data_IF_582989780633
#
_entry.id   IF_582989780633
#
_cell.length_a   1.000
_cell.length_b   1.000
_cell.length_c   1.000
_cell.angle_alpha   90.00
_cell.angle_beta   90.00
_cell.angle_gamma   90.00
#
_symmetry.space_group_name_H-M   'P 1'
#
loop_
_entity.id
_entity.type
_entity.pdbx_description
1 polymer ?
#
# COMPACT_ATOMS: atom_id res chain seq x y z
N UNK A 1 -45.27 57.29 5.37
CA UNK A 1 -44.32 56.14 6.17
C UNK A 1 -43.29 55.18 5.92
N UNK A 2 -42.02 55.59 4.98
CA UNK A 2 -41.18 55.04 4.79
C UNK A 2 -40.15 54.51 5.79
N UNK A 3 -40.33 53.20 6.08
CA UNK A 3 -39.45 52.76 6.85
C UNK A 3 -38.46 52.31 5.89
N UNK A 4 -37.54 52.68 5.89
CA UNK A 4 -35.74 52.54 4.93
C UNK A 4 -35.11 51.34 5.81
N UNK A 5 -35.08 49.92 5.15
CA UNK A 5 -34.21 49.15 5.85
C UNK A 5 -32.49 49.57 5.65
N UNK A 6 -32.03 49.58 6.83
CA UNK A 6 -30.74 49.72 7.06
C UNK A 6 -29.91 48.40 7.22
N UNK A 7 -29.29 48.55 5.38
CA UNK A 7 -28.49 46.92 5.68
C UNK A 7 -27.42 46.79 6.40
N UNK A 8 -27.44 45.77 7.23
CA UNK A 8 -26.01 45.56 7.70
C UNK A 8 -24.54 45.70 6.72
N UNK A 9 -23.80 46.64 7.63
CA UNK A 9 -22.51 46.61 7.16
C UNK A 9 -21.59 45.62 7.24
N UNK A 10 -21.00 44.96 6.22
CA UNK A 10 -20.41 43.89 6.26
C UNK A 10 -19.21 44.16 6.87
N UNK A 11 -18.96 43.25 8.05
CA UNK A 11 -18.22 43.63 8.99
C UNK A 11 -16.93 43.01 8.01
N UNK A 12 -15.61 43.89 8.22
CA UNK A 12 -14.47 43.56 7.57
C UNK A 12 -13.44 42.17 7.66
N UNK A 13 -13.17 41.41 6.99
CA UNK A 13 -12.94 39.71 7.77
C UNK A 13 -11.64 40.33 7.91
N UNK A 14 -10.94 40.13 9.25
CA UNK A 14 -9.93 40.60 10.18
C UNK A 14 -8.78 40.36 8.92
N UNK A 15 -8.11 41.34 8.94
CA UNK A 15 -6.56 41.00 8.14
C UNK A 15 -5.82 40.21 8.97
N UNK A 16 -5.65 38.82 8.43
CA UNK A 16 -4.82 37.68 8.46
C UNK A 16 -3.28 38.32 8.61
N UNK A 17 -2.43 38.36 10.08
CA UNK A 17 -1.42 39.01 10.32
C UNK A 17 -0.57 38.11 9.36
N UNK A 18 0.46 38.58 8.82
CA UNK A 18 1.42 38.43 8.16
C UNK A 18 3.11 38.80 8.47
N UNK A 19 4.16 37.28 8.00
CA UNK A 19 5.12 37.98 8.53
C UNK A 19 6.22 39.25 8.22
N UNK A 20 5.39 39.94 7.01
CA UNK A 20 5.89 41.72 7.51
C UNK A 20 5.37 42.33 8.37
N UNK A 21 4.31 42.04 8.99
CA UNK A 21 3.22 42.38 10.21
C UNK A 21 4.05 42.12 11.67
N UNK A 22 4.55 40.81 11.94
CA UNK A 22 5.60 40.21 12.90
C UNK A 22 6.67 41.16 12.70
N UNK A 23 7.41 41.25 11.76
CA UNK A 23 8.62 41.58 11.39
C UNK A 23 8.27 43.25 12.05
N UNK A 24 7.84 43.96 11.67
CA UNK A 24 7.31 45.44 12.01
C UNK A 24 7.34 45.32 13.40
N UNK A 25 6.50 44.53 13.60
CA UNK A 25 6.07 44.70 15.52
C UNK A 25 7.56 44.34 16.18
N UNK A 26 8.56 42.86 15.52
CA UNK A 26 9.68 42.98 16.54
C UNK A 26 10.93 43.80 16.05
N UNK A 27 10.74 44.93 15.36
CA UNK A 27 11.57 45.96 14.85
C UNK A 27 12.77 44.97 13.76
N UNK A 28 12.53 43.91 12.85
CA UNK A 28 13.27 43.34 12.31
C UNK A 28 13.20 43.21 10.67
N UNK A 29 14.57 42.94 10.29
CA UNK A 29 13.35 42.61 8.52
C UNK A 29 12.54 41.44 8.41
N UNK A 30 11.90 41.28 7.19
CA UNK A 30 11.41 40.57 7.24
C UNK A 30 12.17 38.66 6.67
N UNK A 31 13.09 39.11 6.23
CA UNK A 31 14.20 38.05 5.97
C UNK A 31 14.89 37.35 7.48
N UNK A 32 15.09 38.57 8.34
CA UNK A 32 15.73 38.51 9.35
C UNK A 32 14.34 37.29 10.50
N UNK A 33 13.12 37.79 10.45
CA UNK A 33 11.77 36.99 10.81
C UNK A 33 12.02 36.01 10.44
N UNK A 34 11.97 35.81 9.43
CA UNK A 34 11.91 34.30 8.43
C UNK A 34 12.86 33.75 8.99
N UNK A 35 14.02 33.39 8.84
CA UNK A 35 14.94 33.10 9.57
C UNK A 35 14.92 32.42 11.23
N UNK A 36 14.51 34.16 11.90
CA UNK A 36 14.24 33.12 13.02
C UNK A 36 13.15 31.90 13.63
N UNK A 37 12.09 32.12 12.68
CA UNK A 37 10.97 30.74 12.57
C UNK A 37 12.04 29.31 11.67
N UNK A 38 12.33 29.51 10.79
CA UNK A 38 13.35 28.51 10.47
C UNK A 38 14.20 28.19 11.55
N UNK A 39 14.79 28.28 11.88
CA UNK A 39 16.47 28.29 12.56
C UNK A 39 17.59 28.37 11.63
N UNK A 40 16.95 28.15 10.44
CA UNK A 40 18.28 27.80 9.34
C UNK A 40 19.35 29.21 9.02
N UNK A 41 19.37 30.15 9.66
CA UNK A 41 20.75 31.10 9.81
C UNK A 41 21.11 31.81 11.22
N UNK A 42 21.84 32.59 11.38
CA UNK A 42 22.59 33.30 12.38
C UNK A 42 21.71 34.55 12.90
N UNK A 43 20.97 33.44 13.50
CA UNK A 43 19.54 34.57 14.53
C UNK A 43 20.12 34.55 16.18
N UNK A 44 20.20 35.94 16.89
CA UNK A 44 20.53 36.22 18.28
C UNK A 44 19.02 35.11 18.34
N UNK A 45 19.16 35.07 19.77
CA UNK A 45 18.97 34.38 20.81
C UNK A 45 17.62 35.54 21.20
N UNK A 46 18.38 36.57 21.26
CA UNK A 46 17.46 37.92 21.97
C UNK A 46 16.46 38.15 20.55
N UNK A 47 16.76 38.37 19.26
CA UNK A 47 16.33 38.61 18.41
C UNK A 47 15.23 37.38 18.31
N UNK A 48 15.36 36.14 17.96
CA UNK A 48 14.26 35.27 18.15
C UNK A 48 13.28 35.24 19.06
N UNK A 49 13.59 35.60 20.42
CA UNK A 49 12.76 35.64 21.25
C UNK A 49 11.98 37.15 20.83
N UNK A 50 11.78 38.29 20.45
CA UNK A 50 11.24 39.12 19.79
C UNK A 50 10.51 38.98 19.16
N UNK A 51 10.86 38.04 17.85
CA UNK A 51 10.12 37.55 16.87
C UNK A 51 8.83 37.00 17.33
N UNK A 52 9.53 36.08 17.95
CA UNK A 52 8.28 34.76 18.96
C UNK A 52 7.13 35.79 19.64
N UNK A 53 7.79 36.32 20.25
CA UNK A 53 6.80 37.58 21.32
C UNK A 53 5.71 38.12 20.11
N UNK A 54 6.17 38.80 18.93
CA UNK A 54 5.51 40.04 17.99
C UNK A 54 4.44 38.53 17.38
N UNK A 55 4.92 37.40 17.04
CA UNK A 55 4.16 36.22 16.59
C UNK A 55 2.80 35.83 17.69
N UNK A 56 3.61 35.45 18.55
CA UNK A 56 2.22 35.31 19.53
C UNK A 56 0.94 36.45 19.97
N UNK A 57 1.26 37.78 20.37
CA UNK A 57 1.21 38.98 20.20
C UNK A 57 0.34 39.21 18.82
N UNK A 58 0.45 38.79 17.92
CA UNK A 58 -0.51 38.99 16.16
C UNK A 58 -1.38 37.62 15.87
N UNK A 59 -1.07 36.75 16.95
CA UNK A 59 -1.73 34.93 17.24
C UNK A 59 -1.22 34.67 15.74
N UNK A 60 0.05 34.93 14.85
CA UNK A 60 0.80 34.19 13.83
C UNK A 60 1.52 33.16 14.23
N UNK A 61 1.16 31.93 13.71
CA UNK A 61 1.30 30.85 13.57
C UNK A 61 2.59 30.47 13.21
N UNK A 62 3.37 31.21 12.06
CA UNK A 62 4.64 31.20 11.00
C UNK A 62 4.30 31.09 9.68
N UNK A 63 5.32 31.26 8.97
CA UNK A 63 5.32 31.77 7.73
C UNK A 63 4.37 30.04 7.64
N UNK A 64 3.39 30.60 5.90
CA UNK A 64 3.13 30.19 5.66
C UNK A 64 3.64 28.45 4.76
N UNK A 65 3.09 27.26 4.95
CA UNK A 65 4.28 26.38 4.52
C UNK A 65 4.24 26.43 3.03
N UNK A 66 3.12 26.56 2.61
CA UNK A 66 2.85 26.28 0.89
C UNK A 66 4.05 27.20 0.68
N UNK A 67 4.04 28.24 0.93
CA UNK A 67 5.28 29.34 0.40
C UNK A 67 6.64 28.94 0.41
N UNK A 68 6.57 28.30 1.97
CA UNK A 68 8.06 27.61 2.21
C UNK A 68 8.53 26.94 1.38
N UNK A 69 7.49 25.91 1.08
CA UNK A 69 7.65 24.53 0.20
C UNK A 69 8.26 24.67 -1.36
N UNK A 70 7.73 26.08 -1.90
CA UNK A 70 7.93 27.01 -3.38
C UNK A 70 9.39 27.01 -3.34
N UNK A 71 9.67 27.81 -2.04
CA UNK A 71 11.15 28.61 -1.84
C UNK A 71 12.02 26.93 -1.80
N UNK A 72 11.68 26.07 -1.49
CA UNK A 72 12.35 25.00 -1.00
C UNK A 72 12.92 24.13 -2.43
N UNK A 73 11.47 24.26 -2.92
CA UNK A 73 11.49 23.15 -4.03
C UNK A 73 10.98 21.57 -4.15
N UNK A 74 10.47 21.65 -2.55
CA UNK A 74 10.27 20.26 -1.93
C UNK A 74 9.05 20.60 -0.85
N UNK A 75 7.74 19.49 -1.22
CA UNK A 75 6.56 19.76 -0.51
C UNK A 75 6.85 18.91 1.02
N UNK A 76 7.93 18.02 1.01
CA UNK A 76 7.68 17.22 2.36
C UNK A 76 7.10 16.05 2.24
N UNK A 77 6.33 16.10 1.18
CA UNK A 77 4.87 14.78 1.27
C UNK A 77 5.70 13.66 0.35
N UNK A 78 5.47 12.61 0.99
CA UNK A 78 5.64 11.37 -0.23
C UNK A 78 4.22 10.91 -0.21
N UNK A 79 3.97 10.90 -1.66
CA UNK A 79 2.82 10.05 -1.47
C UNK A 79 2.51 8.35 -1.39
N UNK A 80 1.84 7.51 -1.38
CA UNK A 80 1.26 6.15 -1.40
C UNK A 80 0.47 5.49 -1.90
N UNK A 81 0.13 5.32 -3.11
CA UNK A 81 -0.67 5.28 -3.99
C UNK A 81 -1.24 3.49 -3.82
N UNK A 82 -2.07 3.28 -3.43
CA UNK A 82 -2.72 1.87 -3.16
C UNK A 82 -3.84 1.82 -3.98
N UNK A 83 -4.21 0.78 -4.85
CA UNK A 83 -4.68 -0.03 -5.63
C UNK A 83 -6.74 0.37 -5.10
N UNK A 84 -7.01 0.12 -3.79
CA UNK A 84 -7.62 -0.39 -3.36
C UNK A 84 -8.30 1.17 -2.46
N UNK A 85 -9.18 0.88 -2.08
CA UNK A 85 -9.62 2.19 -1.64
C UNK A 85 -9.08 2.33 0.02
N UNK A 86 -8.87 3.57 0.51
CA UNK A 86 -8.08 3.82 1.52
C UNK A 86 -8.74 3.20 2.56
N UNK A 87 -10.10 3.03 2.90
CA UNK A 87 -11.05 2.36 3.49
C UNK A 87 -10.56 0.59 4.15
N UNK A 88 -10.20 0.17 2.28
CA UNK A 88 -10.03 -1.58 2.21
C UNK A 88 -8.55 -1.48 2.75
N UNK A 89 -7.49 -1.01 1.99
CA UNK A 89 -6.46 -0.88 2.52
C UNK A 89 -6.02 -0.77 4.17
N UNK A 90 -6.71 -0.37 5.28
CA UNK A 90 -6.91 -0.04 6.45
C UNK A 90 -7.32 -1.24 6.84
N UNK A 91 -7.85 -2.35 6.44
CA UNK A 91 -8.20 -3.73 6.72
C UNK A 91 -7.16 -4.78 6.30
N UNK A 92 -6.17 -4.62 5.39
CA UNK A 92 -5.44 -5.59 4.87
C UNK A 92 -4.25 -5.09 5.36
N UNK A 93 -3.89 -6.43 6.87
CA UNK A 93 -3.03 -6.37 7.35
C UNK A 93 -1.33 -5.78 6.45
N UNK A 94 -1.59 -6.60 5.42
CA UNK A 94 -0.46 -6.56 4.50
C UNK A 94 0.32 -4.67 4.58
N UNK A 95 -1.37 -5.01 3.65
CA UNK A 95 -0.69 -2.93 3.75
C UNK A 95 -0.76 -2.19 4.79
N UNK A 96 -1.24 -2.83 5.79
CA UNK A 96 -0.90 -2.16 7.04
C UNK A 96 0.99 -1.89 7.53
N UNK A 97 1.42 -3.12 7.15
CA UNK A 97 2.47 -3.65 7.76
C UNK A 97 3.41 -2.42 6.67
N UNK A 98 3.30 -2.95 5.45
CA UNK A 98 4.21 -2.24 4.50
C UNK A 98 4.03 -0.34 5.07
N UNK A 99 2.65 -0.13 4.99
CA UNK A 99 2.61 1.23 5.36
C UNK A 99 3.35 1.46 6.46
N UNK A 100 3.28 1.11 7.71
CA UNK A 100 4.39 1.52 8.83
C UNK A 100 5.92 1.03 8.49
N UNK A 101 5.97 0.02 7.59
CA UNK A 101 7.62 0.20 7.31
C UNK A 101 8.34 1.42 6.25
N UNK A 102 7.35 1.84 5.43
CA UNK A 102 7.35 3.47 5.01
C UNK A 102 7.46 4.19 5.94
N UNK A 103 6.19 4.48 6.85
CA UNK A 103 5.94 5.64 7.81
C UNK A 103 7.65 5.09 8.79
N UNK A 104 8.15 4.29 9.17
CA UNK A 104 9.47 4.34 10.15
C UNK A 104 10.66 4.82 9.37
N UNK A 105 10.32 4.36 7.74
CA UNK A 105 11.62 5.02 7.29
C UNK A 105 11.91 6.09 6.65
N UNK A 106 10.22 6.88 6.79
CA UNK A 106 10.39 8.51 6.53
C UNK A 106 10.75 9.27 7.15
N UNK A 107 10.32 8.99 9.04
CA UNK A 107 9.92 9.54 10.07
C UNK A 107 10.91 10.26 10.08
N UNK A 108 12.10 10.17 10.21
CA UNK A 108 13.11 10.88 10.76
C UNK A 108 13.53 12.21 9.73
N UNK A 109 13.13 12.01 8.37
CA UNK A 109 13.72 12.93 7.45
C UNK A 109 11.94 14.51 7.76
N UNK A 110 11.46 14.39 8.51
CA UNK A 110 10.17 14.42 8.65
C UNK A 110 9.48 15.44 7.57
N UNK A 111 9.58 14.04 6.31
CA UNK A 111 8.38 14.18 5.41
C UNK A 111 7.11 13.62 5.85
N UNK A 112 6.22 14.14 5.27
CA UNK A 112 4.76 13.76 5.33
C UNK A 112 4.09 12.56 4.73
N UNK A 113 3.75 11.80 5.14
CA UNK A 113 2.84 10.34 4.23
C UNK A 113 1.47 10.47 3.96
N UNK A 114 0.85 10.80 2.62
CA UNK A 114 0.08 10.88 1.79
C UNK A 114 -0.20 9.79 1.51
N UNK A 115 -1.32 9.17 1.52
CA UNK A 115 -2.22 7.79 0.58
C UNK A 115 -3.24 8.72 -0.65
N UNK A 116 -3.25 8.09 -1.20
CA UNK A 116 -3.73 7.62 -2.67
C UNK A 116 -4.25 7.16 -2.68
N UNK A 117 -5.57 6.95 -3.76
CA UNK A 117 -5.91 6.04 -4.41
C UNK A 117 -5.99 5.75 -5.79
N UNK A 118 -6.02 4.75 -6.58
CA UNK A 118 -6.40 5.09 -8.08
C UNK A 118 -7.10 4.13 -7.92
N UNK A 119 -8.81 5.00 -7.98
CA UNK A 119 -9.88 4.57 -8.10
C UNK A 119 -10.61 5.23 -9.57
N UNK A 120 -11.32 4.22 -10.48
CA UNK A 120 -11.79 5.22 -11.55
C UNK A 120 -12.52 6.63 -11.10
N UNK A 121 -13.13 6.86 -9.96
CA UNK A 121 -13.96 7.81 -9.64
C UNK A 121 -12.97 9.65 -9.12
N UNK A 122 -11.97 9.25 -8.84
CA UNK A 122 -11.05 10.23 -8.74
C UNK A 122 -9.32 9.91 -9.18
N UNK A 123 -9.77 10.34 -10.60
CA UNK A 123 -8.82 10.32 -11.77
C UNK A 123 -7.71 11.98 -11.64
N UNK A 124 -8.08 12.71 -11.16
CA UNK A 124 -7.63 13.85 -11.29
C UNK A 124 -6.65 14.43 -10.07
N UNK A 125 -6.29 13.24 -8.64
CA UNK A 125 -5.27 13.86 -7.62
C UNK A 125 -4.04 13.47 -8.40
N UNK A 126 -3.34 12.67 -8.51
CA UNK A 126 -1.85 12.91 -9.20
C UNK A 126 -1.37 14.10 -10.06
N UNK A 127 -2.14 14.81 -10.95
CA UNK A 127 -2.06 15.40 -11.51
C UNK A 127 -1.68 17.13 -10.48
N UNK A 128 -2.34 16.89 -9.76
CA UNK A 128 -2.54 17.92 -8.38
C UNK A 128 -1.60 18.05 -7.51
N UNK A 129 -1.55 16.77 -6.81
CA UNK A 129 -0.63 17.08 -5.21
C UNK A 129 0.39 17.36 -5.42
N UNK A 130 1.10 18.29 -4.93
CA UNK A 130 2.69 18.55 -4.27
C UNK A 130 3.15 17.19 -3.76
N UNK A 131 4.04 16.02 -4.45
CA UNK A 131 4.42 15.19 -3.78
C UNK A 131 6.18 15.52 -4.79
N UNK A 132 7.41 15.05 -3.06
CA UNK A 132 8.49 14.91 -4.02
C UNK A 132 8.60 13.58 -4.68
N UNK A 133 8.10 12.44 -3.84
CA UNK A 133 8.35 11.12 -4.14
C UNK A 133 6.88 10.25 -3.84
N UNK A 134 6.32 9.18 -4.50
CA UNK A 134 5.70 8.10 -4.77
C UNK A 134 6.03 6.43 -4.64
N UNK A 135 5.55 6.06 -3.82
CA UNK A 135 5.54 5.07 -3.39
C UNK A 135 4.16 3.86 -4.00
N UNK A 136 4.10 3.30 -5.07
CA UNK A 136 3.14 2.22 -5.59
C UNK A 136 2.88 1.40 -5.49
N UNK A 137 1.53 0.64 -4.38
CA UNK A 137 1.49 -0.59 -3.92
C UNK A 137 0.68 -1.10 -4.51
N UNK A 138 0.67 -2.59 -4.46
CA UNK A 138 -0.08 -3.46 -5.88
C UNK A 138 0.20 -3.60 -6.75
N UNK A 139 -0.87 -3.95 -7.42
CA UNK A 139 -0.91 -4.67 -8.94
C UNK A 139 -1.85 -3.92 -9.60
N UNK A 140 -2.16 -3.06 -9.75
CA UNK A 140 -3.35 -2.04 -10.93
C UNK A 140 -3.38 -2.04 -11.68
N UNK A 141 -3.92 -2.51 -12.96
CA UNK A 141 -3.80 -2.31 -14.27
C UNK A 141 -3.86 -0.64 -14.68
N UNK A 142 -3.93 0.53 -13.78
CA UNK A 142 -4.32 1.60 -13.68
C UNK A 142 -2.49 2.27 -13.69
N UNK A 143 -1.69 0.89 -12.98
CA UNK A 143 0.06 1.88 -12.60
C UNK A 143 0.75 2.47 -13.85
N UNK A 144 0.62 2.11 -14.73
CA UNK A 144 1.36 2.43 -16.26
C UNK A 144 0.76 3.77 -16.61
N UNK A 145 -0.38 4.43 -16.05
CA UNK A 145 -1.21 5.13 -16.48
C UNK A 145 -0.22 6.74 -14.97
N UNK A 146 -0.44 5.82 -13.60
CA UNK A 146 0.09 6.65 -12.64
C UNK A 146 1.56 7.10 -12.86
N UNK A 147 2.50 6.13 -13.09
CA UNK A 147 3.93 6.16 -13.61
C UNK A 147 4.02 6.99 -14.80
N UNK A 148 3.41 7.20 -16.17
CA UNK A 148 3.36 8.01 -17.04
C UNK A 148 3.07 9.39 -16.41
N UNK A 149 1.91 9.80 -15.42
CA UNK A 149 2.03 10.98 -14.85
C UNK A 149 3.31 11.77 -14.07
N UNK A 150 3.19 10.56 -13.00
CA UNK A 150 4.77 10.79 -12.26
C UNK A 150 6.17 11.17 -12.77
N UNK A 151 6.37 9.73 -13.60
CA UNK A 151 7.42 10.48 -14.97
C UNK A 151 7.45 11.90 -15.86
N UNK A 152 6.14 12.45 -16.17
CA UNK A 152 6.08 13.37 -16.87
C UNK A 152 6.15 14.80 -15.90
N UNK A 153 6.10 14.61 -14.34
CA UNK A 153 6.54 15.91 -13.02
C UNK A 153 7.50 15.60 -12.64
N UNK A 154 8.68 14.65 -13.05
CA UNK A 154 9.81 14.37 -12.67
C UNK A 154 9.91 13.69 -11.25
N UNK A 155 8.83 13.29 -10.88
CA UNK A 155 8.70 12.60 -9.42
C UNK A 155 9.43 11.57 -9.57
N UNK A 156 10.34 10.73 -8.51
CA UNK A 156 10.98 9.51 -8.57
C UNK A 156 9.49 8.71 -7.91
N UNK A 157 9.68 7.11 -8.79
CA UNK A 157 8.48 6.11 -8.14
C UNK A 157 9.14 5.29 -7.57
N UNK A 158 8.97 4.64 -6.59
CA UNK A 158 9.13 3.24 -6.23
C UNK A 158 7.99 2.49 -6.23
N UNK A 159 8.27 1.03 -6.53
CA UNK A 159 7.12 0.36 -6.89
C UNK A 159 7.17 -0.35 -5.94
N UNK A 160 5.99 -1.41 -4.83
CA UNK A 160 6.12 -2.60 -3.97
C UNK A 160 5.24 -3.89 -4.92
N UNK A 161 6.18 -4.60 -5.16
CA UNK A 161 5.45 -6.12 -5.94
C UNK A 161 4.57 -5.00 -7.39
N UNK A 162 5.37 -4.52 -7.87
CA UNK A 162 4.77 -4.02 -9.30
C UNK A 162 5.42 -4.88 -9.94
N UNK A 163 4.71 -4.83 -11.45
CA UNK A 163 5.13 -5.44 -12.82
C UNK A 163 6.60 -4.31 -12.85
N UNK A 164 7.85 -4.78 -13.15
CA UNK A 164 9.07 -4.28 -13.77
C UNK A 164 9.04 -3.29 -14.60
N UNK A 165 8.71 -1.69 -14.51
CA UNK A 165 8.62 -0.86 -15.42
C UNK A 165 9.76 0.40 -15.49
N UNK A 166 10.40 0.89 -16.66
CA UNK A 166 11.24 1.78 -16.78
C UNK A 166 11.14 2.71 -15.76
N UNK A 167 12.09 3.09 -14.72
CA UNK A 167 12.19 4.57 -14.21
C UNK A 167 11.40 4.24 -12.70
N UNK A 168 11.10 3.38 -12.56
CA UNK A 168 10.46 2.53 -11.51
C UNK A 168 11.65 1.70 -10.41
N UNK A 169 11.64 2.19 -9.58
CA UNK A 169 12.76 1.55 -8.21
C UNK A 169 11.61 0.39 -7.78
N UNK A 170 12.25 -0.89 -7.88
CA UNK A 170 11.19 -1.96 -8.12
C UNK A 170 11.81 -2.57 -6.59
N UNK A 171 10.86 -2.73 -5.32
CA UNK A 171 10.99 -3.70 -3.86
C UNK A 171 10.16 -4.65 -4.56
N UNK A 172 10.33 -5.76 -4.58
CA UNK A 172 9.96 -7.10 -5.05
C UNK A 172 9.65 -7.99 -4.02
N UNK A 173 8.93 -9.50 -3.96
CA UNK A 173 9.15 -10.63 -3.37
C UNK A 173 9.30 -11.36 -4.23
N UNK A 174 9.72 -12.51 -3.60
CA UNK A 174 9.80 -13.71 -4.31
C UNK A 174 8.54 -14.73 -4.87
N UNK A 175 7.46 -14.11 -5.07
CA UNK A 175 6.49 -14.41 -5.20
C UNK A 175 6.04 -16.04 -5.65
N UNK A 176 7.17 -16.01 -6.82
CA UNK A 176 6.64 -17.40 -7.89
C UNK A 176 7.44 -18.01 -6.91
N UNK A 177 8.80 -18.22 -6.52
CA UNK A 177 9.37 -19.17 -5.41
C UNK A 177 9.04 -19.49 -4.64
N UNK A 178 8.37 -18.76 -3.78
CA UNK A 178 7.45 -18.48 -2.24
C UNK A 178 6.22 -19.82 -2.89
N UNK A 179 5.67 -19.63 -3.66
CA UNK A 179 4.25 -20.28 -4.32
C UNK A 179 4.68 -22.04 -4.68
N UNK A 180 6.18 -21.67 -5.70
CA UNK A 180 6.61 -23.00 -5.64
C UNK A 180 6.81 -24.12 -4.17
N UNK A 181 7.57 -23.25 -3.04
CA UNK A 181 8.19 -24.19 -2.03
C UNK A 181 6.62 -24.49 -1.39
N UNK A 182 5.36 -23.38 -1.61
CA UNK A 182 4.06 -24.18 -0.88
C UNK A 182 3.41 -25.81 -1.33
N UNK A 183 3.55 -25.65 -3.18
CA UNK A 183 3.09 -26.69 -3.56
C UNK A 183 4.26 -27.70 -3.47
N UNK A 184 5.43 -27.25 -3.27
CA UNK A 184 6.47 -28.48 -3.23
C UNK A 184 6.11 -29.32 -1.81
N UNK A 185 5.85 -28.55 -0.51
CA UNK A 185 5.40 -28.91 0.50
C UNK A 185 4.19 -30.30 0.24
N UNK A 186 2.91 -29.78 -0.48
CA UNK A 186 1.21 -30.16 -1.09
C UNK A 186 2.44 -31.43 -1.39
N UNK A 187 2.99 -31.85 -2.38
CA UNK A 187 3.49 -32.69 -3.27
C UNK A 187 4.62 -33.36 -2.70
N UNK A 188 5.33 -33.34 -1.44
CA UNK A 188 5.81 -33.94 -0.84
C UNK A 188 4.87 -34.99 0.66
N UNK A 189 4.01 -34.28 0.80
CA UNK A 189 3.10 -35.11 1.50
C UNK A 189 1.97 -35.65 0.79
N UNK A 190 2.37 -36.03 -0.75
CA UNK A 190 1.62 -37.19 -1.88
C UNK A 190 0.68 -36.72 -2.30
N UNK A 191 0.03 -35.27 -2.49
CA UNK A 191 -0.82 -34.69 -3.56
C UNK A 191 0.17 -34.69 -4.60
N UNK A 192 -1.07 -35.20 -5.49
CA UNK A 192 -0.80 -35.29 -7.13
C UNK A 192 -1.26 -34.36 -8.03
N UNK A 193 -2.54 -33.89 -7.07
CA UNK A 193 -2.82 -31.83 -7.50
C UNK A 193 -3.14 -31.33 -6.52
N UNK A 194 -3.18 -30.15 -7.09
CA UNK A 194 -3.65 -29.16 -5.90
C UNK A 194 -4.71 -27.90 -7.24
N UNK A 195 -5.77 -27.42 -6.20
CA UNK A 195 -6.72 -26.41 -6.90
C UNK A 195 -6.13 -24.83 -6.07
N UNK A 196 -6.53 -24.15 -6.81
CA UNK A 196 -5.91 -22.53 -6.47
C UNK A 196 -7.03 -21.57 -6.25
N UNK A 197 -7.55 -21.15 -5.27
CA UNK A 197 -8.24 -19.73 -5.52
C UNK A 197 -7.16 -18.31 -5.28
N UNK A 198 -7.65 -18.17 -6.53
CA UNK A 198 -6.63 -16.76 -6.63
C UNK A 198 -7.11 -15.26 -6.53
N UNK A 199 -5.81 -14.48 -6.55
CA UNK A 199 -6.35 -13.23 -6.09
C UNK A 199 -6.99 -12.46 -7.39
N UNK A 200 -7.60 -11.80 -7.60
CA UNK A 200 -8.47 -11.21 -8.69
C UNK A 200 -6.84 -10.87 -10.11
N UNK A 201 -7.45 -10.89 -11.20
CA UNK A 201 -6.73 -10.85 -12.31
C UNK A 201 -6.55 -9.97 -12.98
N UNK A 202 -8.07 -9.02 -12.74
CA UNK A 202 -7.96 -7.98 -13.36
C UNK A 202 -8.73 -6.86 -12.76
N UNK A 203 -9.09 -5.31 -13.16
CA UNK A 203 -9.48 -4.14 -12.25
C UNK A 203 -10.69 -4.47 -12.23
N UNK A 204 -11.69 -5.36 -13.25
CA UNK A 204 -13.04 -5.92 -13.18
C UNK A 204 -13.51 -6.43 -11.75
N UNK A 205 -12.47 -7.36 -11.11
CA UNK A 205 -12.34 -7.90 -10.35
C UNK A 205 -13.62 -9.40 -10.62
N UNK A 206 -13.13 -9.93 -12.17
CA UNK A 206 -13.92 -10.52 -12.46
C UNK A 206 -13.78 -12.27 -11.93
N UNK A 207 -15.03 -12.85 -11.25
CA UNK A 207 -14.88 -13.90 -10.76
C UNK A 207 -14.53 -15.14 -11.18
N UNK A 208 -14.62 -16.10 -11.05
CA UNK A 208 -14.83 -17.78 -11.81
C UNK A 208 -13.66 -18.58 -12.34
N UNK A 209 -13.62 -19.80 -12.87
CA UNK A 209 -12.72 -20.78 -13.30
C UNK A 209 -11.31 -19.90 -14.46
N UNK A 210 -10.38 -20.13 -13.93
CA UNK A 210 -9.14 -19.86 -14.07
C UNK A 210 -8.93 -20.52 -15.42
N UNK A 211 -9.00 -19.58 -16.77
CA UNK A 211 -8.86 -20.47 -17.82
C UNK A 211 -7.16 -19.61 -18.54
N UNK A 212 -6.50 -20.38 -19.39
CA UNK A 212 -5.33 -19.99 -19.95
C UNK A 212 -4.93 -18.33 -20.43
N UNK A 213 -6.52 -18.29 -21.03
CA UNK A 213 -7.00 -16.97 -21.52
C UNK A 213 -6.87 -15.83 -20.53
N UNK A 214 -7.88 -16.17 -18.93
CA UNK A 214 -7.60 -15.05 -18.81
C UNK A 214 -6.29 -14.96 -17.69
N UNK A 215 -5.76 -16.02 -17.75
CA UNK A 215 -3.77 -15.77 -17.32
C UNK A 215 -2.65 -14.96 -17.83
N UNK A 216 -3.42 -15.01 -19.42
CA UNK A 216 -2.69 -14.51 -20.41
C UNK A 216 -3.20 -13.06 -20.92
N UNK A 217 -4.01 -12.70 -19.92
CA UNK A 217 -4.70 -11.48 -19.87
C UNK A 217 -4.44 -10.95 -18.36
N UNK A 218 -4.01 -11.62 -17.68
CA UNK A 218 -3.79 -10.87 -16.33
C UNK A 218 -3.20 -9.48 -16.17
N UNK A 219 -3.49 -8.58 -15.47
CA UNK A 219 -3.13 -7.15 -15.22
C UNK A 219 -2.48 -7.66 -13.42
N UNK A 220 -3.07 -8.39 -12.88
CA UNK A 220 -2.16 -8.81 -11.35
C UNK A 220 -0.96 -9.42 -11.50
N UNK A 221 0.15 -8.89 -11.43
CA UNK A 221 1.54 -9.13 -11.35
C UNK A 221 1.66 -10.18 -10.34
N UNK A 222 1.13 -9.83 -8.75
CA UNK A 222 1.50 -10.66 -7.79
C UNK A 222 0.49 -12.00 -7.79
N UNK A 223 -0.45 -12.01 -8.31
CA UNK A 223 -1.34 -13.40 -8.22
C UNK A 223 -0.99 -14.42 -9.70
N UNK A 224 -0.26 -13.35 -10.63
CA UNK A 224 0.34 -14.93 -11.72
C UNK A 224 1.75 -14.98 -11.40
N UNK A 225 2.71 -13.95 -10.36
CA UNK A 225 4.07 -15.11 -10.13
C UNK A 225 2.92 -16.09 -9.36
N UNK A 226 2.06 -15.88 -8.41
CA UNK A 226 1.96 -16.69 -7.57
C UNK A 226 1.42 -18.27 -8.24
N UNK A 227 0.51 -17.82 -9.16
CA UNK A 227 -0.15 -19.20 -10.36
C UNK A 227 0.97 -19.76 -10.69
N UNK A 228 2.04 -19.29 -11.45
CA UNK A 228 3.25 -20.00 -11.99
C UNK A 228 4.19 -20.50 -11.06
N UNK A 229 4.00 -19.82 -10.02
CA UNK A 229 5.13 -20.88 -8.98
C UNK A 229 4.20 -22.22 -8.53
N UNK A 230 2.95 -22.44 -8.22
CA UNK A 230 1.69 -23.05 -8.18
C UNK A 230 1.75 -24.53 -9.63
N UNK A 231 2.20 -24.07 -10.49
CA UNK A 231 2.18 -24.78 -11.74
C UNK A 231 3.99 -25.22 -11.95
N UNK A 232 5.02 -24.39 -11.76
CA UNK A 232 5.86 -25.44 -11.86
C UNK A 232 6.10 -26.47 -11.12
N UNK A 233 4.66 -26.59 -10.21
CA UNK A 233 4.87 -27.89 -8.96
C UNK A 233 3.95 -28.99 -10.14
N UNK A 234 2.68 -28.05 -9.95
CA UNK A 234 1.19 -28.84 -10.41
C UNK A 234 1.03 -28.31 -11.67
N UNK A 235 1.73 -28.75 -13.24
CA UNK A 235 1.45 -27.81 -14.42
C UNK A 235 -0.16 -27.52 -14.81
N UNK A 236 -0.93 -28.95 -14.30
CA UNK A 236 -2.16 -28.76 -14.70
C UNK A 236 -3.58 -27.66 -14.07
N UNK A 237 -2.93 -27.68 -12.55
CA UNK A 237 -3.59 -27.15 -11.75
C UNK A 237 -4.84 -25.86 -11.74
N UNK A 238 -5.85 -26.71 -11.67
CA UNK A 238 -7.08 -25.19 -11.90
C UNK A 238 -7.09 -24.67 -10.86
N UNK A 239 -8.11 -23.14 -11.38
CA UNK A 239 -7.85 -22.40 -10.06
C UNK A 239 -9.44 -21.77 -10.29
N UNK A 240 -9.49 -21.15 -9.54
CA UNK A 240 -10.99 -20.29 -9.01
C UNK A 240 -10.60 -18.36 -8.87
N UNK A 241 -10.53 -17.30 -9.28
CA UNK A 241 -10.36 -16.20 -9.24
C UNK A 241 -11.98 -15.83 -8.41
N UNK A 242 -10.70 -15.28 -7.05
CA UNK A 242 -11.53 -14.37 -6.31
C UNK A 242 -11.80 -13.09 -6.44
N UNK A 243 -12.77 -12.56 -6.24
CA UNK A 243 -13.58 -11.14 -6.49
C UNK A 243 -12.32 -9.79 -5.36
N UNK A 244 -11.38 -10.23 -4.32
CA UNK A 244 -11.09 -9.79 -3.40
C UNK A 244 -10.01 -10.49 -2.81
N UNK A 245 -8.95 -9.82 -1.82
CA UNK A 245 -8.17 -10.65 -1.10
C UNK A 245 -9.29 -10.65 0.90
N UNK A 246 -10.34 -11.24 0.73
CA UNK A 246 -10.82 -11.38 2.09
C UNK A 246 -11.59 -12.64 1.89
N UNK A 247 -12.04 -12.83 3.43
CA UNK A 247 -12.40 -14.09 4.35
C UNK A 247 -14.15 -14.61 3.02
N UNK A 248 -14.30 -13.39 2.48
CA UNK A 248 -16.03 -13.88 1.88
C UNK A 248 -15.29 -13.97 0.76
N UNK A 249 -14.80 -13.55 0.03
CA UNK A 249 -14.31 -14.02 -1.39
C UNK A 249 -13.38 -15.34 -1.40
N UNK A 250 -13.09 -15.86 -0.76
CA UNK A 250 -12.21 -17.09 -0.28
C UNK A 250 -13.24 -18.09 -0.17
N UNK A 251 -14.35 -17.85 0.70
CA UNK A 251 -15.28 -18.23 1.21
C UNK A 251 -16.76 -18.53 -0.54
N UNK A 252 -16.56 -17.95 -1.11
CA UNK A 252 -17.33 -17.86 -1.93
C UNK A 252 -16.68 -18.56 -3.47
N UNK A 253 -15.16 -18.28 -3.76
CA UNK A 253 -14.42 -18.95 -4.74
C UNK A 253 -14.37 -20.20 -4.06
N UNK A 254 -14.50 -20.78 -2.87
CA UNK A 254 -13.66 -22.32 -2.31
C UNK A 254 -15.14 -22.92 -2.41
N UNK A 255 -15.96 -22.13 -1.97
CA UNK A 255 -17.96 -23.15 -2.44
C UNK A 255 -18.22 -23.48 -3.85
N UNK A 256 -17.88 -22.51 -4.43
CA UNK A 256 -17.87 -22.71 -6.20
C UNK A 256 -16.90 -24.15 -6.16
N UNK A 257 -15.12 -24.02 -5.86
CA UNK A 257 -14.43 -25.24 -6.48
C UNK A 257 -15.21 -26.84 -5.96
N UNK A 258 -15.50 -26.45 -4.36
CA UNK A 258 -15.65 -27.76 -3.84
C UNK A 258 -17.29 -28.54 -4.21
N UNK A 259 -18.25 -27.39 -5.05
CA UNK A 259 -19.39 -27.55 -5.31
C UNK A 259 -18.59 -28.65 -6.58
N UNK A 260 -18.10 -28.31 -7.70
CA UNK A 260 -17.65 -28.97 -8.93
C UNK A 260 -16.62 -29.89 -8.65
N UNK A 261 -15.67 -29.87 -7.76
CA UNK A 261 -14.31 -30.94 -7.69
C UNK A 261 -14.13 -30.98 -6.69
N UNK A 262 -13.64 -32.21 -5.96
CA UNK A 262 -13.18 -32.86 -5.08
C UNK A 262 -11.68 -32.73 -4.88
N UNK A 263 -11.06 -31.59 -4.67
CA UNK A 263 -9.32 -31.37 -4.47
C UNK A 263 -8.99 -32.07 -3.16
N UNK A 264 -7.82 -32.53 -2.77
CA UNK A 264 -6.90 -32.78 -1.74
C UNK A 264 -6.13 -32.08 -1.17
N UNK A 265 -6.05 -31.20 -1.67
CA UNK A 265 -5.10 -29.96 -1.35
C UNK A 265 -5.80 -28.07 -2.64
N UNK A 266 -6.37 -27.44 -1.56
CA UNK A 266 -6.38 -26.11 -1.81
C UNK A 266 -5.08 -24.86 -1.81
N UNK A 267 -4.34 -24.12 -2.80
CA UNK A 267 -3.57 -23.42 -2.71
C UNK A 267 -4.58 -21.86 -2.77
N UNK A 268 -4.62 -21.26 -1.36
CA UNK A 268 -4.79 -19.91 -1.45
C UNK A 268 -3.51 -19.14 -1.52
N UNK A 269 -4.31 -17.57 -2.49
CA UNK A 269 -2.85 -17.08 -2.53
C UNK A 269 -3.19 -15.42 -1.81
N UNK A 270 -3.61 -15.70 -0.74
CA UNK A 270 -3.51 -15.02 0.91
C UNK A 270 -4.00 -15.94 2.28
N UNK A 271 -3.76 -15.55 2.91
CA UNK A 271 -4.36 -16.05 4.12
C UNK A 271 -5.28 -15.79 4.74
N UNK A 272 -6.01 -14.51 4.56
CA UNK A 272 -7.67 -14.42 4.40
C UNK A 272 -8.44 -15.28 3.38
N UNK A 273 -7.72 -15.01 2.30
CA UNK A 273 -8.43 -16.39 1.11
C UNK A 273 -8.38 -17.43 1.66
N UNK A 274 -7.45 -18.62 2.63
CA UNK A 274 -7.56 -19.99 3.57
C UNK A 274 -8.07 -19.41 3.98
N UNK A 275 -8.55 -18.56 5.03
CA UNK A 275 -9.38 -18.41 6.00
C UNK A 275 -10.72 -18.81 5.27
N UNK A 276 -11.06 -17.90 4.04
CA UNK A 276 -12.20 -18.28 3.71
C UNK A 276 -12.52 -19.70 3.16
N UNK A 277 -11.52 -20.50 2.35
CA UNK A 277 -11.57 -22.08 1.84
C UNK A 277 -11.99 -22.76 3.38
N UNK A 278 -11.40 -22.64 4.04
CA UNK A 278 -11.18 -23.65 5.62
C UNK A 278 -13.08 -23.01 5.61
N UNK A 279 -13.72 -22.06 6.01
CA UNK A 279 -14.77 -21.90 6.34
C UNK A 279 -15.52 -22.61 5.62
N UNK A 280 -15.48 -22.41 4.01
CA UNK A 280 -16.61 -23.55 3.13
C UNK A 280 -16.11 -24.77 3.13
N UNK A 281 -14.96 -25.08 3.22
CA UNK A 281 -14.89 -26.49 3.40
C UNK A 281 -15.48 -27.03 4.74
N UNK A 282 -15.44 -26.62 5.66
CA UNK A 282 -16.42 -26.88 7.34
C UNK A 282 -17.32 -26.66 7.09
N UNK A 283 -17.93 -26.22 6.23
CA UNK A 283 -19.69 -25.86 5.92
C UNK A 283 -19.91 -27.04 4.87
N UNK A 284 -19.00 -27.50 4.61
CA UNK A 284 -19.34 -28.70 3.43
C UNK A 284 -19.03 -30.43 4.14
N UNK A 285 -18.96 -30.16 5.63
CA UNK A 285 -18.53 -30.90 6.46
C UNK A 285 -17.11 -31.82 6.29
N UNK A 286 -16.30 -30.88 5.35
CA UNK A 286 -14.79 -31.65 5.09
C UNK A 286 -13.76 -30.91 6.35
N UNK A 287 -13.18 -31.82 7.26
CA UNK A 287 -12.04 -31.39 7.82
C UNK A 287 -11.05 -31.15 7.12
N UNK A 288 -10.07 -30.24 7.84
CA UNK A 288 -8.62 -29.50 7.48
C UNK A 288 -8.05 -29.66 8.67
N UNK A 289 -7.11 -30.67 8.47
CA UNK A 289 -6.51 -31.24 7.71
C UNK A 289 -6.73 -32.28 6.56
N UNK A 290 -7.89 -33.02 7.53
CA UNK A 290 -7.69 -34.80 7.03
C UNK A 290 -8.54 -34.88 6.09
N UNK A 291 -9.23 -34.05 5.30
CA UNK A 291 -10.10 -34.50 4.44
C UNK A 291 -9.72 -33.71 3.06
N UNK A 292 -9.31 -32.46 3.65
CA UNK A 292 -8.69 -31.19 2.54
C UNK A 292 -7.59 -29.95 3.18
N UNK A 293 -6.17 -30.61 2.64
CA UNK A 293 -4.96 -29.51 2.91
C UNK A 293 -5.13 -28.27 2.51
N UNK A 294 -5.06 -26.84 2.96
CA UNK A 294 -5.34 -25.99 2.68
C UNK A 294 -3.66 -25.00 3.21
N UNK A 295 -3.54 -24.04 1.99
CA UNK A 295 -2.41 -23.13 2.44
C UNK A 295 -2.78 -21.92 2.33
N UNK A 296 -1.93 -21.22 2.70
CA UNK A 296 -2.08 -19.84 2.79
C UNK A 296 -0.93 -19.45 2.27
N UNK A 297 -0.71 -17.44 1.83
CA UNK A 297 0.43 -16.64 1.72
C UNK A 297 0.39 -15.46 2.68
N UNK A 298 1.01 -14.73 2.84
CA UNK A 298 0.93 -13.65 3.31
C UNK A 298 1.57 -14.05 4.86
N UNK A 299 1.28 -14.83 5.77
CA UNK A 299 1.98 -14.77 7.10
C UNK A 299 1.80 -13.48 8.30
N UNK A 300 0.17 -13.31 7.67
CA UNK A 300 -0.91 -12.97 8.30
C UNK A 300 -1.22 -13.07 9.98
N UNK A 301 -1.18 -12.03 10.69
CA UNK A 301 -1.99 -13.12 12.31
C UNK A 301 -3.18 -12.79 12.04
N UNK A 302 -4.32 -14.17 11.91
CA UNK A 302 -5.20 -14.20 12.30
C UNK A 302 -6.08 -14.65 13.14
N UNK A 303 -5.71 -13.89 14.22
CA UNK A 303 -6.33 -14.32 15.97
C UNK A 303 -7.27 -13.32 16.27
N UNK A 304 -7.47 -12.38 15.09
CA UNK A 304 -9.00 -11.52 15.41
C UNK A 304 -10.10 -12.47 14.57
N UNK A 305 -9.23 -13.25 13.48
CA UNK A 305 -10.40 -13.80 12.24
C UNK A 305 -10.58 -14.96 12.75
N UNK A 306 -9.72 -16.09 13.24
CA UNK A 306 -9.69 -17.48 13.26
C UNK A 306 -8.53 -18.21 14.08
N UNK A 307 -8.67 -18.92 14.87
CA UNK A 307 -7.68 -19.56 15.73
C UNK A 307 -7.23 -20.68 14.85
N UNK A 308 -6.47 -20.45 13.97
CA UNK A 308 -5.87 -21.41 13.08
C UNK A 308 -4.26 -21.18 12.63
N UNK A 309 -3.79 -22.36 12.97
CA UNK A 309 -2.07 -22.37 12.94
C UNK A 309 -1.77 -22.95 11.11
N UNK A 310 -2.03 -21.62 10.69
CA UNK A 310 -1.93 -21.52 8.97
C UNK A 310 -0.80 -22.29 8.26
N UNK A 311 -0.71 -23.23 7.47
CA UNK A 311 0.44 -23.37 6.77
C UNK A 311 0.52 -22.42 5.84
N UNK A 312 1.53 -21.76 5.66
CA UNK A 312 1.51 -20.54 4.91
C UNK A 312 3.35 -19.51 4.46
N UNK A 313 3.34 -18.87 3.46
CA UNK A 313 4.51 -18.24 3.22
C UNK A 313 4.36 -16.69 4.31
N UNK A 314 5.05 -16.27 5.22
CA UNK A 314 5.17 -15.55 5.78
C UNK A 314 6.41 -14.52 4.65
N UNK A 315 5.57 -13.09 4.65
CA UNK A 315 6.59 -12.19 3.69
C UNK A 315 6.75 -11.15 4.33
N UNK A 316 8.14 -10.58 4.71
CA UNK A 316 8.87 -9.46 5.48
C UNK A 316 7.98 -7.83 5.07
N UNK A 317 6.74 -7.85 4.90
CA UNK A 317 6.16 -6.91 4.70
C UNK A 317 6.44 -5.38 5.33
N UNK A 318 6.75 -5.43 6.39
CA UNK A 318 7.35 -4.05 6.92
C UNK A 318 8.53 -3.77 6.87
N UNK A 319 9.35 -4.82 6.06
CA UNK A 319 10.92 -4.66 5.73
C UNK A 319 10.82 -4.22 4.08
N UNK A 320 9.78 -4.57 3.24
CA UNK A 320 9.39 -4.33 2.12
C UNK A 320 8.87 -2.20 2.05
N UNK A 321 8.49 -2.15 3.07
CA UNK A 321 7.43 -0.60 3.12
C UNK A 321 8.58 0.10 3.89
N UNK A 322 9.71 -0.27 4.26
CA UNK A 322 10.90 -0.09 5.11
C UNK A 322 12.17 0.71 3.96
N UNK A 323 12.34 -0.62 3.11
CA UNK A 323 13.39 -0.59 1.85
C UNK A 323 12.49 0.46 0.66
N UNK A 324 10.47 0.41 0.81
CA UNK A 324 10.49 1.55 -0.59
C UNK A 324 10.55 3.01 0.23
N UNK A 325 10.46 3.17 1.62
CA UNK A 325 10.11 4.41 2.03
C UNK A 325 12.14 5.05 1.90
N UNK A 326 12.83 4.18 2.26
CA UNK A 326 14.11 4.68 2.10
C UNK A 326 14.68 4.58 0.43
N UNK A 327 14.29 3.87 -0.31
CA UNK A 327 14.60 4.35 -1.36
C UNK A 327 13.91 5.49 -2.28
N UNK A 328 12.61 6.41 -1.90
CA UNK A 328 11.81 7.80 -1.77
C UNK A 328 12.75 8.24 -1.66
N UNK A 329 13.42 8.22 -0.50
CA UNK A 329 14.11 9.13 0.16
C UNK A 329 15.75 9.32 -0.62
N UNK A 330 16.16 8.43 -0.73
CA UNK A 330 17.74 8.02 -1.80
C UNK A 330 17.51 8.69 -3.25
N UNK A 331 16.47 8.16 -3.81
CA UNK A 331 16.01 8.79 -5.07
C UNK A 331 15.96 10.53 -4.79
N UNK A 332 15.29 10.79 -4.00
CA UNK A 332 15.06 12.44 -3.54
C UNK A 332 16.24 12.85 -3.81
N UNK A 333 17.18 12.63 -3.28
CA UNK A 333 18.76 12.54 -3.03
C UNK A 333 19.46 12.08 -4.07
N UNK A 334 19.15 12.18 -5.37
CA UNK A 334 20.16 11.98 -6.39
C UNK A 334 20.94 10.52 -5.96
N UNK A 335 20.47 9.65 -4.98
CA UNK A 335 21.29 8.48 -4.91
C UNK A 335 20.19 7.36 -5.88
N UNK A 336 21.49 6.58 -6.66
CA UNK A 336 21.06 5.99 -7.51
C UNK A 336 20.87 4.12 -6.37
N UNK A 337 19.60 3.79 -6.64
CA UNK A 337 19.41 2.69 -5.97
C UNK A 337 19.39 1.17 -6.70
N UNK A 338 19.42 0.45 -6.38
CA UNK A 338 18.98 -1.29 -6.91
C UNK A 338 17.75 -1.18 -6.60
N UNK A 339 16.97 -2.63 -7.80
CA UNK A 339 15.93 -3.14 -7.40
C UNK A 339 16.36 -4.08 -6.22
N UNK A 340 15.35 -4.63 -5.41
CA UNK A 340 15.51 -5.49 -4.19
C UNK A 340 14.20 -6.59 -4.29
N UNK A 341 14.64 -7.76 -4.10
CA UNK A 341 13.81 -8.88 -3.77
C UNK A 341 14.11 -9.30 -2.68
N UNK A 342 12.73 -9.33 -2.06
CA UNK A 342 12.58 -10.09 -0.26
C UNK A 342 12.65 -12.01 -0.76
N UNK A 343 12.83 -12.49 0.20
CA UNK A 343 12.45 -13.46 0.50
C UNK A 343 11.32 -14.04 1.35
N UNK A 344 10.45 -14.92 0.89
CA UNK A 344 9.36 -15.17 2.14
C UNK A 344 10.10 -16.59 3.05
N UNK A 345 9.61 -16.28 4.26
CA UNK A 345 9.71 -17.77 5.21
C UNK A 345 8.61 -18.46 4.99
N UNK A 346 9.25 -20.02 5.05
CA UNK A 346 7.56 -21.37 4.83
C UNK A 346 7.54 -21.13 6.57
N UNK A 347 6.28 -21.38 6.58
CA UNK A 347 5.80 -21.16 8.22
C UNK A 347 4.46 -22.71 7.40
N UNK A 348 5.09 -23.80 8.33
CA UNK A 348 4.66 -25.01 8.73
C UNK A 348 3.07 -24.83 9.82
N UNK A 349 2.24 -24.69 9.71
CA UNK A 349 1.42 -25.06 10.23
C UNK A 349 0.44 -26.13 10.73
N UNK A 350 -0.88 -26.41 10.58
CA UNK A 350 -1.66 -27.51 11.34
C UNK A 350 -2.57 -27.93 10.22
N UNK A 351 -2.39 -27.03 8.78
CA UNK A 351 -3.72 -27.35 7.89
C UNK A 351 -3.56 -27.83 6.53
N UNK A 352 -2.30 -28.16 6.89
CA UNK A 352 -1.78 -30.05 5.86
C UNK A 352 -1.81 -31.30 6.42
N UNK A 353 -1.73 -32.32 5.56
CA UNK A 353 -1.76 -33.57 6.09
C UNK A 353 -1.60 -34.45 4.53
N UNK A 354 -0.84 -35.42 4.65
CA UNK A 354 -0.98 -36.50 3.63
C UNK A 354 -2.33 -36.43 3.07
N UNK A 355 -2.68 -36.60 1.49
CA UNK A 355 -4.44 -37.26 1.23
C UNK A 355 -4.89 -38.74 1.58
N UNK A 356 -5.84 -38.03 1.57
CA UNK A 356 -6.64 -39.90 1.89
C UNK A 356 -6.76 -40.89 0.86
#
# INVERSE_FOLDING_TARGET
>A
MDEAATTPEAAASPVRANLASVAALAGVSASTASLAFSGAGPVSASTKSRVLAAAAELNYAGPDPRGQSLRRGRSGIIGVVLEESVADAFRDAMNIATLDGIADAIGASGSALLLLTDNADSPSSFRTVPLDAVVLIGCSTRLADAVHVFTQRGIPIVGVEVEPLPGVLAIDLDNREASRVLAEHLRELGHCDATMVTLPLDGAHTTGWLTREREARSEGYTASQRILGVRDVFAEAPGYVASASTVDAGYHAAFAVLAATTPTAIVAQSDVLAVGVIRAAHERGLRVPQDLSVVGFDGVRLDGVAPIDLTTMVQPAFDKGRAAGAGALALLDGVTEQPRVFASDFHRGSTTAPPR
#
